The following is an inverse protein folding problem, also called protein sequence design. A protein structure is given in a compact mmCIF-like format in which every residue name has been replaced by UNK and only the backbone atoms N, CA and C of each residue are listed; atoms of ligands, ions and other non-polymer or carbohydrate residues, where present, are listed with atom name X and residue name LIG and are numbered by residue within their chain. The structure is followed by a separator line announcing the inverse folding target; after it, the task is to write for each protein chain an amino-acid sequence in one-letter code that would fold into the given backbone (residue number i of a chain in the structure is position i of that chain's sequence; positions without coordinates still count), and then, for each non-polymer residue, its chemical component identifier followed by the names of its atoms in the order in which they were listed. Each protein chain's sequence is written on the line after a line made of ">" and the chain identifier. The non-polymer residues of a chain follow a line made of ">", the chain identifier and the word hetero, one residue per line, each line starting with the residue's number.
data_IF_545125437642
#
_entry.id   IF_545125437642
#
_cell.length_a   1.000
_cell.length_b   1.000
_cell.length_c   1.000
_cell.angle_alpha   90.00
_cell.angle_beta   90.00
_cell.angle_gamma   90.00
#
_symmetry.space_group_name_H-M   'P 1'
#
loop_
_entity.id
_entity.type
_entity.pdbx_description
1 polymer ?
#
# COMPACT_ATOMS: atom_id res chain seq x y z
N UNK A 1 40.50 -23.08 -3.92
CA UNK A 1 38.76 -22.33 -2.89
C UNK A 1 38.47 -21.32 -3.03
N UNK A 2 37.24 -21.08 -2.90
CA UNK A 2 36.90 -19.78 -3.04
C UNK A 2 35.46 -18.84 -1.78
N UNK A 3 35.86 -17.86 -2.21
CA UNK A 3 35.14 -17.43 -1.02
C UNK A 3 33.88 -16.45 -1.50
N UNK A 4 32.90 -17.00 -0.92
CA UNK A 4 31.62 -17.20 -1.52
C UNK A 4 29.98 -15.98 -0.24
N UNK A 5 29.63 -15.04 -0.40
CA UNK A 5 28.91 -14.39 0.31
C UNK A 5 27.55 -14.55 -0.09
N UNK A 6 26.71 -14.32 0.65
CA UNK A 6 25.08 -14.18 0.20
C UNK A 6 24.41 -12.82 1.09
N UNK A 7 24.18 -12.04 0.68
CA UNK A 7 23.64 -10.87 1.77
C UNK A 7 21.90 -11.29 1.32
N UNK A 8 21.99 -11.24 2.80
CA UNK A 8 19.86 -11.13 2.53
C UNK A 8 19.36 -9.77 2.67
N UNK A 9 18.72 -9.47 1.40
CA UNK A 9 17.45 -8.50 1.51
C UNK A 9 16.57 -8.44 2.40
N UNK A 10 15.82 -7.56 1.87
CA UNK A 10 14.52 -7.24 2.96
C UNK A 10 13.39 -8.64 2.48
N UNK A 11 12.74 -9.30 3.23
CA UNK A 11 11.87 -10.62 3.30
C UNK A 11 10.86 -10.08 1.98
N UNK A 12 9.83 -10.91 1.54
CA UNK A 12 8.74 -10.35 0.70
C UNK A 12 7.64 -9.74 1.39
N UNK A 13 6.81 -9.19 0.71
CA UNK A 13 5.98 -8.27 2.03
C UNK A 13 4.79 -9.09 1.56
N UNK A 14 4.35 -9.67 2.75
CA UNK A 14 2.55 -10.41 3.01
C UNK A 14 1.68 -9.76 3.45
N UNK A 15 0.41 -9.64 3.01
CA UNK A 15 -0.51 -9.04 3.53
C UNK A 15 -1.43 -10.49 4.40
N UNK A 16 -1.66 -10.55 5.21
CA UNK A 16 -2.87 -11.35 5.84
C UNK A 16 -4.05 -11.00 5.79
N UNK A 17 -4.43 -12.29 5.59
CA UNK A 17 -5.45 -12.35 4.71
C UNK A 17 -7.07 -12.09 5.26
N UNK A 18 -6.82 -12.31 6.67
CA UNK A 18 -8.34 -11.86 7.30
C UNK A 18 -7.86 -10.46 7.42
N UNK A 19 -7.15 -10.04 7.80
CA UNK A 19 -7.08 -8.20 7.99
C UNK A 19 -7.10 -7.60 6.95
N UNK A 20 -6.58 -8.14 5.97
CA UNK A 20 -6.65 -7.39 4.54
C UNK A 20 -7.82 -7.44 4.33
N UNK A 21 -9.17 -8.54 4.51
CA UNK A 21 -9.95 -8.35 3.84
C UNK A 21 -11.08 -7.33 4.95
N UNK A 22 -10.73 -7.49 5.62
CA UNK A 22 -11.69 -6.50 7.04
C UNK A 22 -11.25 -5.00 6.30
N UNK A 23 -10.29 -4.34 6.11
CA UNK A 23 -9.49 -3.11 5.60
C UNK A 23 -10.23 -2.73 4.80
N UNK A 24 -10.24 -4.26 3.25
CA UNK A 24 -11.30 -4.10 1.88
C UNK A 24 -12.18 -3.35 2.29
N UNK A 25 -13.16 -4.23 2.99
CA UNK A 25 -14.47 -4.02 3.48
C UNK A 25 -14.59 -2.49 3.84
N UNK A 26 -13.74 -1.93 4.88
CA UNK A 26 -14.00 -0.62 5.14
C UNK A 26 -13.39 0.42 4.13
N UNK A 27 -12.99 0.07 3.54
CA UNK A 27 -11.77 0.76 2.23
C UNK A 27 -12.95 1.24 1.31
N UNK A 28 -14.16 -0.35 0.88
CA UNK A 28 -15.29 -0.23 0.19
C UNK A 28 -16.26 1.24 0.79
N UNK A 29 -16.26 0.84 2.24
CA UNK A 29 -17.29 1.51 2.54
C UNK A 29 -17.05 2.77 2.83
N UNK A 30 -15.62 3.73 2.97
CA UNK A 30 -15.89 4.98 2.82
C UNK A 30 -15.48 5.59 1.38
N UNK A 31 -14.48 5.12 0.11
CA UNK A 31 -13.96 5.40 -0.76
C UNK A 31 -15.09 5.11 -1.75
N UNK A 32 -16.17 3.85 -1.74
CA UNK A 32 -17.14 3.62 -2.63
C UNK A 32 -16.06 2.06 -3.29
N UNK A 33 -17.14 0.94 -3.34
CA UNK A 33 -16.55 -0.16 -4.10
C UNK A 33 -15.53 0.27 -5.33
N UNK A 34 -16.27 1.07 -6.49
CA UNK A 34 -15.11 1.51 -7.49
C UNK A 34 -14.19 1.51 -7.18
N UNK A 35 -13.47 2.20 -6.23
CA UNK A 35 -12.54 2.61 -5.87
C UNK A 35 -11.62 2.13 -5.13
N UNK A 36 -12.00 0.62 -4.91
CA UNK A 36 -11.33 -0.17 -4.35
C UNK A 36 -10.73 -1.37 -5.17
N UNK A 37 -9.30 -1.65 -5.77
CA UNK A 37 -8.80 -2.47 -6.57
C UNK A 37 -8.25 -3.16 -6.40
N UNK A 38 -8.41 -4.51 -6.97
CA UNK A 38 -7.04 -5.66 -6.74
C UNK A 38 -6.40 -5.56 -7.35
N UNK A 39 -4.74 -5.35 -7.51
CA UNK A 39 -3.44 -5.53 -7.71
C UNK A 39 -2.52 -6.38 -8.15
N UNK A 40 -2.32 -6.90 -9.27
CA UNK A 40 -1.16 -7.88 -9.58
C UNK A 40 -0.50 -7.63 -8.70
N UNK A 41 0.81 -8.63 -8.43
CA UNK A 41 1.69 -9.14 -7.59
C UNK A 41 2.96 -7.70 -8.15
N UNK A 42 3.56 -6.81 -7.78
CA UNK A 42 4.49 -5.95 -8.05
C UNK A 42 6.22 -6.74 -7.02
N UNK A 43 6.87 -6.83 -8.06
CA UNK A 43 8.23 -7.37 -8.13
C UNK A 43 8.71 -6.14 -7.06
N UNK A 44 8.52 -4.92 -6.69
CA UNK A 44 9.59 -3.73 -5.98
C UNK A 44 10.07 -4.26 -4.58
N UNK A 45 11.00 -4.28 -4.06
CA UNK A 45 10.86 -3.75 -2.41
C UNK A 45 10.57 -2.99 -1.78
N UNK A 46 10.29 -3.74 -0.30
CA UNK A 46 9.33 -2.62 0.44
C UNK A 46 9.95 -3.61 2.14
N UNK A 47 10.09 -1.96 2.63
CA UNK A 47 10.94 -2.84 4.02
C UNK A 47 9.91 -2.81 4.63
N UNK A 48 8.51 -2.11 4.58
CA UNK A 48 7.42 -2.34 5.26
C UNK A 48 7.15 -4.33 5.47
N UNK A 49 7.94 -5.06 4.66
CA UNK A 49 7.69 -6.73 4.59
C UNK A 49 8.34 -6.53 5.79
N UNK A 50 8.73 -6.07 6.95
CA UNK A 50 9.85 -7.10 8.07
C UNK A 50 8.56 -6.68 8.91
N UNK A 51 7.87 -5.97 8.68
CA UNK A 51 6.55 -5.97 10.03
C UNK A 51 5.40 -6.50 9.47
N UNK A 52 5.18 -7.12 7.90
CA UNK A 52 4.51 -8.30 7.90
C UNK A 52 5.21 -9.73 8.20
N UNK A 53 6.10 -9.50 8.39
CA UNK A 53 7.00 -11.17 9.10
C UNK A 53 6.38 -11.59 10.51
N UNK A 54 6.27 -10.42 11.48
CA UNK A 54 5.90 -10.41 12.57
C UNK A 54 4.71 -10.27 13.28
N UNK A 55 3.58 -9.82 12.59
CA UNK A 55 2.61 -9.23 12.84
C UNK A 55 1.53 -9.61 11.86
N UNK A 56 0.30 -9.85 12.04
CA UNK A 56 -0.60 -9.46 10.88
C UNK A 56 -0.58 -8.29 10.46
N UNK A 57 -0.37 -7.88 8.80
CA UNK A 57 -0.05 -6.77 8.40
C UNK A 57 -1.23 -6.59 6.71
N UNK A 58 -1.43 -5.82 6.77
CA UNK A 58 -2.11 -5.13 5.47
C UNK A 58 -1.57 -3.77 4.97
N UNK A 59 -0.58 -3.48 3.80
CA UNK A 59 -0.28 -2.79 3.10
C UNK A 59 -0.88 -2.58 1.89
N UNK A 60 -1.32 -1.74 1.14
CA UNK A 60 -2.14 -1.02 0.33
C UNK A 60 -1.55 0.02 -0.08
N UNK A 61 -1.73 0.58 -1.58
CA UNK A 61 -1.19 1.47 -2.45
C UNK A 61 -2.79 2.56 -2.21
N UNK A 62 -2.19 4.10 -2.09
CA UNK A 62 -3.07 4.85 -2.40
C UNK A 62 -3.02 5.55 -4.26
N UNK A 63 -3.98 5.87 -4.94
CA UNK A 63 -4.01 6.17 -6.19
C UNK A 63 -3.64 7.88 -5.66
N UNK A 64 -2.26 8.11 -6.95
CA UNK A 64 -1.93 9.17 -6.34
C UNK A 64 -2.24 10.10 -8.08
N UNK A 65 -2.02 8.84 -8.96
CA UNK A 65 -1.99 9.38 -10.35
C UNK A 65 -3.31 10.38 -10.92
N UNK A 66 -3.36 11.16 -11.85
CA UNK A 66 -4.09 12.20 -12.61
C UNK A 66 -3.51 12.36 -13.79
N UNK A 67 -4.43 12.28 -15.04
CA UNK A 67 -4.36 11.95 -16.13
C UNK A 67 -4.82 13.66 -16.80
N UNK A 68 -5.25 14.07 -16.10
CA UNK A 68 -5.73 15.58 -16.71
C UNK A 68 -4.82 16.69 -16.34
N UNK A 69 -3.39 16.35 -14.87
CA UNK A 69 -2.71 17.43 -14.84
C UNK A 69 -1.19 16.89 -15.45
N UNK A 70 -1.29 15.78 -15.99
CA UNK A 70 -0.31 15.33 -16.88
C UNK A 70 0.79 14.23 -15.62
N UNK A 71 0.03 14.07 -14.06
CA UNK A 71 0.69 13.30 -13.40
C UNK A 71 0.48 11.86 -13.37
N UNK A 72 0.95 11.23 -14.32
CA UNK A 72 1.73 10.05 -14.30
C UNK A 72 3.07 9.17 -14.37
N UNK A 73 3.64 10.19 -14.20
CA UNK A 73 4.80 9.07 -13.93
C UNK A 73 5.13 8.36 -12.93
N UNK A 74 5.78 7.06 -12.98
CA UNK A 74 6.55 6.30 -11.82
C UNK A 74 7.34 6.90 -10.70
N UNK A 75 7.30 6.66 -9.52
CA UNK A 75 8.09 6.42 -8.26
C UNK A 75 9.60 6.44 -9.01
N UNK A 76 10.47 6.76 -8.17
CA UNK A 76 12.05 6.98 -9.20
C UNK A 76 11.98 7.39 -10.27
N UNK A 77 11.52 8.27 -10.99
CA UNK A 77 11.81 9.60 -12.11
C UNK A 77 11.90 10.56 -11.70
N UNK A 78 12.51 11.86 -12.40
CA UNK A 78 12.95 13.22 -11.84
C UNK A 78 11.52 13.75 -12.48
N UNK A 79 10.46 13.58 -13.27
CA UNK A 79 9.32 13.72 -13.24
C UNK A 79 8.21 13.30 -12.44
N UNK A 80 8.21 12.47 -11.48
CA UNK A 80 7.64 12.42 -10.43
C UNK A 80 6.78 13.31 -9.94
N UNK A 81 5.45 13.00 -9.67
CA UNK A 81 4.72 14.10 -8.91
C UNK A 81 3.42 13.63 -8.56
N UNK A 82 2.96 14.35 -7.20
CA UNK A 82 1.62 13.37 -6.93
C UNK A 82 0.06 14.55 -6.83
N UNK A 83 -0.84 13.81 -7.16
CA UNK A 83 -2.02 14.90 -7.07
C UNK A 83 -2.60 14.89 -5.64
N UNK A 84 -1.80 16.18 -4.81
CA UNK A 84 -2.15 16.71 -3.08
C UNK A 84 -3.67 16.44 -2.78
N UNK A 85 -4.82 16.48 -3.73
CA UNK A 85 -6.07 15.75 -3.47
C UNK A 85 -6.01 14.62 -2.67
N UNK A 86 -5.12 13.27 -3.22
CA UNK A 86 -5.07 11.96 -2.65
C UNK A 86 -4.70 12.63 -1.00
N UNK A 87 -4.02 13.41 -0.56
CA UNK A 87 -3.39 13.49 0.72
C UNK A 87 -4.20 13.01 1.92
N UNK A 88 -6.17 14.47 1.27
CA UNK A 88 -6.99 14.48 2.33
C UNK A 88 -7.35 12.68 2.25
N UNK A 89 -7.77 12.20 1.12
CA UNK A 89 -8.07 10.67 0.67
C UNK A 89 -7.53 9.71 1.72
N UNK A 90 -5.88 9.92 1.94
CA UNK A 90 -5.35 9.29 2.69
C UNK A 90 -5.44 9.01 3.77
N UNK A 91 -5.48 10.43 4.57
CA UNK A 91 -5.76 10.83 5.84
C UNK A 91 -6.97 10.00 6.61
N UNK A 92 -7.69 10.60 5.91
CA UNK A 92 -9.39 10.14 6.44
C UNK A 92 -9.89 8.68 6.19
N UNK A 93 -8.78 7.73 4.90
CA UNK A 93 -9.23 6.69 4.99
C UNK A 93 -8.51 5.98 6.08
N UNK A 94 -6.75 6.63 6.33
CA UNK A 94 -5.88 5.52 7.55
C UNK A 94 -6.87 5.89 8.67
N UNK A 95 -7.54 6.95 9.07
CA UNK A 95 -8.04 7.21 10.15
C UNK A 95 -9.70 6.73 10.00
N UNK A 96 -10.19 6.46 9.22
CA UNK A 96 -11.53 5.59 9.31
C UNK A 96 -11.07 4.22 9.33
N UNK A 97 -10.39 3.05 8.95
CA UNK A 97 -9.72 1.95 9.11
C UNK A 97 -9.05 1.67 9.71
N UNK A 98 -8.50 2.90 10.90
CA UNK A 98 -8.01 2.69 12.64
C UNK A 98 -9.75 2.59 13.11
N UNK A 99 -10.21 3.33 12.71
CA UNK A 99 -11.59 3.67 13.96
C UNK A 99 -12.32 2.22 13.81
N UNK A 100 -12.21 1.80 12.90
CA UNK A 100 -12.86 0.81 12.40
C UNK A 100 -12.77 -0.92 13.14
N UNK A 101 -11.51 -0.76 12.84
CA UNK A 101 -10.53 -2.05 13.43
C UNK A 101 -10.60 -2.28 14.91
N UNK A 102 -10.77 -1.03 16.25
CA UNK A 102 -10.71 -0.69 17.04
C UNK A 102 -12.09 -1.46 17.62
N UNK A 103 -13.30 -1.26 16.95
CA UNK A 103 -14.46 -1.43 16.81
C UNK A 103 -15.31 -0.12 16.98
N UNK A 104 -14.99 0.83 16.89
CA UNK A 104 -15.51 2.08 16.76
C UNK A 104 -16.85 2.62 15.24
#
# INVERSE_FOLDING_TARGET
>A
TCDFEIRKGYPFLINEEKLTANVRAFAEDYLGKENVLDLDIWMAAEDFAYFSQVTDACFYRLGTRNEERGITSSVHTPTFDVDESSLEVSTGLMAYLALKQLGN
#
